data_IF_161416633894
#
_entry.id   IF_161416633894
#
_cell.length_a   1.000
_cell.length_b   1.000
_cell.length_c   1.000
_cell.angle_alpha   90.00
_cell.angle_beta   90.00
_cell.angle_gamma   90.00
#
_symmetry.space_group_name_H-M   'P 1'
#
loop_
_entity.id
_entity.type
_entity.pdbx_description
1 polymer ?
#
# COMPACT_ATOMS: atom_id res chain seq x y z
N UNK A 1 9.58 -6.18 73.72
CA UNK A 1 8.50 -6.93 72.63
C UNK A 1 8.17 -5.80 71.73
N UNK A 2 8.57 -5.76 70.58
CA UNK A 2 8.41 -5.28 69.25
C UNK A 2 7.54 -3.70 69.25
N UNK A 3 8.67 -2.67 68.89
CA UNK A 3 8.26 -1.28 67.91
C UNK A 3 7.00 -1.36 67.04
N UNK A 4 6.02 -0.83 66.89
CA UNK A 4 5.46 -0.47 65.17
C UNK A 4 6.07 0.86 64.92
N UNK A 5 6.47 0.78 63.81
CA UNK A 5 6.30 1.96 63.17
C UNK A 5 5.38 1.99 61.64
N UNK A 6 4.72 2.89 61.74
CA UNK A 6 3.85 2.61 60.62
C UNK A 6 4.63 3.45 59.25
N UNK A 7 4.69 3.14 58.48
CA UNK A 7 4.94 3.32 57.05
C UNK A 7 4.12 3.74 56.37
N UNK A 8 3.68 4.92 56.23
CA UNK A 8 2.62 5.64 55.39
C UNK A 8 2.97 5.61 53.78
N UNK A 9 3.19 4.30 53.20
CA UNK A 9 3.29 4.36 51.25
C UNK A 9 2.43 5.30 50.76
N UNK A 10 2.73 6.58 50.25
CA UNK A 10 1.42 7.38 49.58
C UNK A 10 1.85 6.51 48.05
N UNK A 11 0.88 5.74 47.40
CA UNK A 11 0.72 5.52 46.29
C UNK A 11 0.64 6.39 45.23
N UNK A 12 1.60 7.00 44.45
CA UNK A 12 1.49 7.73 43.69
C UNK A 12 0.88 7.17 42.63
N UNK A 13 -0.42 7.36 42.07
CA UNK A 13 -0.96 6.72 40.67
C UNK A 13 -0.81 7.97 39.84
N UNK A 14 0.12 7.37 38.76
CA UNK A 14 0.61 8.15 38.11
C UNK A 14 -0.54 8.10 36.62
N UNK A 15 -1.61 9.12 36.14
CA UNK A 15 -2.15 8.81 35.51
C UNK A 15 -1.67 9.20 34.50
N UNK A 16 -1.36 8.18 33.44
CA UNK A 16 -0.50 7.93 31.92
C UNK A 16 -1.66 8.71 31.36
N UNK A 17 -1.92 9.78 31.13
CA UNK A 17 -2.99 10.73 30.40
C UNK A 17 -2.30 10.16 28.95
N UNK A 18 -3.55 8.70 28.52
CA UNK A 18 -3.29 8.50 26.82
C UNK A 18 -3.05 9.61 25.51
N UNK A 19 -2.58 10.22 25.12
CA UNK A 19 -2.20 11.25 24.09
C UNK A 19 -3.92 11.39 23.15
N UNK A 20 -4.33 12.64 23.56
CA UNK A 20 -5.62 13.00 23.08
C UNK A 20 -5.39 13.33 21.76
N UNK A 21 -3.88 13.36 21.00
CA UNK A 21 -3.87 13.76 20.06
C UNK A 21 -4.57 12.66 18.30
N UNK A 22 -4.79 11.64 18.84
CA UNK A 22 -6.04 10.61 18.21
C UNK A 22 -6.91 11.27 17.68
N UNK A 23 -7.86 11.86 18.35
CA UNK A 23 -9.06 12.47 18.24
C UNK A 23 -9.60 13.31 17.48
N UNK A 24 -8.23 14.50 17.55
CA UNK A 24 -8.74 15.64 16.56
C UNK A 24 -8.39 15.42 15.13
N UNK A 25 -7.27 14.74 14.55
CA UNK A 25 -7.36 14.17 13.70
C UNK A 25 -8.75 14.13 12.35
N UNK A 26 -9.09 12.91 13.22
CA UNK A 26 -10.58 12.13 12.14
C UNK A 26 -11.73 12.92 12.08
N UNK A 27 -11.77 14.68 12.61
CA UNK A 27 -12.78 15.73 12.05
C UNK A 27 -12.51 16.46 10.59
N UNK A 28 -11.44 16.12 10.13
CA UNK A 28 -11.13 17.00 9.00
C UNK A 28 -10.92 15.97 8.13
N UNK A 29 -10.88 14.69 8.08
CA UNK A 29 -10.74 13.95 6.84
C UNK A 29 -12.37 13.15 6.31
N UNK A 30 -12.39 13.32 5.19
CA UNK A 30 -13.46 12.78 4.90
C UNK A 30 -13.46 11.26 4.72
N UNK A 31 -14.23 10.65 5.18
CA UNK A 31 -14.31 9.26 5.21
C UNK A 31 -14.87 8.90 3.95
N UNK A 32 -14.09 7.94 3.19
CA UNK A 32 -14.46 7.40 1.89
C UNK A 32 -15.39 6.03 1.77
N UNK A 33 -14.49 5.43 2.67
CA UNK A 33 -15.11 3.83 3.18
C UNK A 33 -14.65 3.90 5.06
N UNK A 34 -15.91 3.32 5.23
CA UNK A 34 -15.67 3.17 6.98
C UNK A 34 -15.27 1.87 7.43
N UNK A 35 -15.12 1.13 6.72
CA UNK A 35 -14.95 -0.90 6.70
C UNK A 35 -15.78 -1.73 7.46
N UNK A 36 -16.88 -1.00 7.31
CA UNK A 36 -18.44 -1.55 7.85
C UNK A 36 -18.74 -2.82 6.55
N UNK A 37 -18.63 -1.98 5.13
CA UNK A 37 -18.73 -3.36 4.68
C UNK A 37 -18.24 -2.80 3.22
N UNK A 38 -18.56 -3.50 2.31
CA UNK A 38 -17.57 -3.35 1.33
C UNK A 38 -18.01 -2.03 0.13
N UNK A 39 -17.13 -1.05 -0.14
CA UNK A 39 -16.99 0.22 -0.86
C UNK A 39 -16.41 0.46 -2.25
N UNK A 40 -17.39 0.87 -3.51
CA UNK A 40 -16.95 1.02 -4.31
C UNK A 40 -17.45 2.29 -5.30
N UNK A 41 -16.31 2.55 -5.96
CA UNK A 41 -16.72 4.32 -6.04
C UNK A 41 -15.51 5.02 -6.74
N UNK A 42 -15.16 6.19 -7.11
CA UNK A 42 -14.22 7.10 -7.32
C UNK A 42 -13.41 8.11 -6.62
N UNK A 43 -12.21 7.88 -6.51
CA UNK A 43 -11.78 9.07 -5.81
C UNK A 43 -12.15 10.38 -6.40
N UNK A 44 -12.17 11.32 -5.41
CA UNK A 44 -12.17 12.58 -5.88
C UNK A 44 -10.93 13.19 -6.01
N UNK A 45 -10.10 13.39 -6.44
CA UNK A 45 -8.89 14.07 -6.79
C UNK A 45 -8.28 13.52 -8.30
N UNK A 46 -8.19 12.19 -8.46
CA UNK A 46 -7.75 11.72 -9.56
C UNK A 46 -8.69 10.62 -10.09
N UNK A 47 -8.85 10.35 -11.69
CA UNK A 47 -9.85 9.34 -12.27
C UNK A 47 -8.97 7.82 -11.80
N UNK A 48 -8.84 7.72 -10.17
CA UNK A 48 -9.20 6.71 -9.41
C UNK A 48 -10.57 5.88 -9.74
N UNK A 49 -10.62 4.76 -9.89
CA UNK A 49 -11.61 3.85 -9.04
C UNK A 49 -11.34 2.97 -8.10
N UNK A 50 -11.70 2.64 -6.98
CA UNK A 50 -11.65 2.26 -5.42
C UNK A 50 -12.63 0.74 -5.53
N UNK A 51 -12.11 0.00 -4.37
CA UNK A 51 -12.87 -1.32 -4.32
C UNK A 51 -12.11 -1.10 -2.62
N UNK A 52 -13.18 -1.02 -1.73
CA UNK A 52 -12.26 -1.25 -0.11
C UNK A 52 -13.33 -2.13 0.75
N UNK A 53 -12.96 -2.36 1.36
CA UNK A 53 -13.18 -3.64 2.64
C UNK A 53 -13.08 -3.14 3.93
N UNK A 54 -12.12 -2.36 3.82
CA UNK A 54 -11.49 -1.77 5.23
C UNK A 54 -11.67 0.22 4.78
N UNK A 55 -11.07 0.99 6.06
CA UNK A 55 -11.28 2.25 6.11
C UNK A 55 -10.17 2.62 5.05
N UNK A 56 -10.95 3.94 4.40
CA UNK A 56 -10.16 4.81 3.57
C UNK A 56 -10.72 6.25 4.06
N UNK A 57 -9.54 7.13 4.16
CA UNK A 57 -10.26 8.54 4.06
C UNK A 57 -9.32 9.55 3.23
N UNK A 58 -10.16 10.36 3.01
CA UNK A 58 -9.45 11.37 2.15
C UNK A 58 -8.41 12.45 3.42
N UNK A 59 -7.13 12.77 3.35
CA UNK A 59 -6.48 13.41 4.00
C UNK A 59 -5.41 12.55 5.52
N UNK A 60 -4.17 13.26 5.24
CA UNK A 60 -3.38 12.66 6.23
C UNK A 60 -2.61 13.13 7.47
N UNK A 61 -2.57 12.66 8.31
CA UNK A 61 -1.59 13.51 9.29
C UNK A 61 -0.53 14.77 9.01
N UNK A 62 -0.45 15.65 9.55
CA UNK A 62 0.41 16.66 8.70
C UNK A 62 2.02 16.38 8.87
N UNK A 63 2.50 15.46 9.53
CA UNK A 63 3.54 14.61 10.13
C UNK A 63 4.05 13.37 9.06
N UNK A 64 2.85 13.42 8.49
CA UNK A 64 2.95 12.32 6.58
C UNK A 64 3.54 13.19 5.77
N UNK A 65 3.46 14.40 5.15
CA UNK A 65 4.22 15.11 4.31
C UNK A 65 3.40 14.87 3.03
N UNK A 66 2.62 14.60 3.24
CA UNK A 66 2.27 13.83 1.36
C UNK A 66 0.83 14.88 1.23
N UNK A 67 0.93 15.49 0.18
CA UNK A 67 -0.19 16.89 -0.27
C UNK A 67 -1.29 15.18 -0.87
N UNK A 68 -2.40 15.62 -0.65
CA UNK A 68 -3.65 15.47 -1.28
C UNK A 68 -3.72 13.92 -1.35
N UNK A 69 -4.03 13.64 -0.24
CA UNK A 69 -3.50 12.23 0.58
C UNK A 69 -4.86 10.91 0.84
N UNK A 70 -4.52 10.13 1.18
CA UNK A 70 -5.60 9.07 1.47
C UNK A 70 -5.16 8.31 2.54
N UNK A 71 -5.48 8.23 3.73
CA UNK A 71 -5.31 6.94 4.36
C UNK A 71 -5.99 5.88 4.64
N UNK A 72 -5.62 4.74 4.57
CA UNK A 72 -6.04 3.27 4.17
C UNK A 72 -5.79 2.58 4.97
N UNK A 73 -6.46 1.70 5.57
CA UNK A 73 -6.11 1.14 6.88
C UNK A 73 -6.91 -0.72 6.78
N UNK A 74 -6.45 -1.95 7.08
CA UNK A 74 -7.00 -2.79 6.83
C UNK A 74 -6.80 -3.51 8.90
N UNK A 75 -7.67 -3.62 9.30
CA UNK A 75 -8.18 -4.08 10.38
C UNK A 75 -7.33 -5.38 10.94
N UNK A 76 -6.75 -5.69 12.15
CA UNK A 76 -6.12 -6.99 12.45
C UNK A 76 -7.02 -8.37 12.62
N UNK A 77 -8.33 -7.71 12.71
CA UNK A 77 -9.85 -8.70 13.24
C UNK A 77 -9.73 -9.30 12.04
N UNK A 78 -9.89 -10.99 11.90
CA UNK A 78 -10.43 -11.05 10.55
C UNK A 78 -11.83 -11.38 10.57
N UNK A 79 -12.76 -11.05 11.32
CA UNK A 79 -14.21 -10.73 10.91
C UNK A 79 -14.52 -9.19 10.50
N UNK A 80 -13.83 -8.20 10.73
CA UNK A 80 -13.95 -6.98 10.18
C UNK A 80 -13.29 -6.81 8.89
N UNK A 81 -14.09 -6.03 8.37
CA UNK A 81 -13.18 -5.59 6.76
C UNK A 81 -13.22 -6.29 5.79
N UNK A 82 -14.68 -7.48 5.68
CA UNK A 82 -14.29 -8.56 5.34
C UNK A 82 -15.34 -8.57 3.76
N UNK A 83 -15.37 -8.87 2.85
CA UNK A 83 -15.90 -9.42 1.79
C UNK A 83 -15.75 -11.26 1.60
N UNK A 84 -16.62 -11.74 0.95
CA UNK A 84 -16.38 -13.10 0.95
C UNK A 84 -16.59 -13.18 -0.91
N UNK A 85 -15.22 -13.68 -1.60
CA UNK A 85 -15.25 -13.89 -2.71
C UNK A 85 -14.54 -15.53 -3.02
N UNK A 86 -15.18 -16.33 -3.89
CA UNK A 86 -15.22 -17.97 -3.50
C UNK A 86 -14.84 -18.76 -2.34
N UNK A 87 -15.76 -18.06 -1.50
CA UNK A 87 -15.40 -18.98 -0.09
C UNK A 87 -14.15 -18.31 0.62
N UNK A 88 -13.56 -17.22 -0.10
CA UNK A 88 -12.46 -16.74 1.25
C UNK A 88 -13.17 -15.99 1.73
N UNK A 89 -12.69 -15.35 2.90
CA UNK A 89 -12.72 -13.97 3.44
C UNK A 89 -11.53 -13.00 2.87
N UNK A 90 -11.45 -11.68 2.41
CA UNK A 90 -10.86 -11.48 2.24
C UNK A 90 -11.33 -9.38 2.62
N UNK A 91 -9.90 -9.04 2.95
CA UNK A 91 -9.58 -8.09 3.25
C UNK A 91 -8.94 -7.18 1.86
N UNK A 92 -9.53 -6.16 1.41
CA UNK A 92 -9.11 -5.37 0.18
C UNK A 92 -9.40 -3.93 0.97
N UNK A 93 -8.34 -2.94 0.06
CA UNK A 93 -8.24 -1.74 -0.14
C UNK A 93 -7.45 -1.11 -1.74
N UNK A 94 -7.97 -1.25 -2.34
CA UNK A 94 -7.23 -1.37 -3.93
C UNK A 94 -7.67 -0.49 -4.60
N UNK A 95 -6.88 0.61 -5.52
CA UNK A 95 -7.51 1.75 -6.06
C UNK A 95 -6.74 1.71 -7.43
N UNK A 96 -7.27 1.44 -8.42
CA UNK A 96 -6.97 1.25 -9.92
C UNK A 96 -6.78 3.10 -10.78
N UNK A 97 -5.84 2.78 -11.26
CA UNK A 97 -5.72 4.10 -11.94
C UNK A 97 -6.83 3.64 -13.55
N UNK A 98 -7.02 5.02 -14.32
CA UNK A 98 -7.95 4.99 -15.81
C UNK A 98 -6.52 3.58 -16.29
N UNK A 99 -7.28 3.00 -17.21
CA UNK A 99 -6.86 1.99 -17.99
C UNK A 99 -6.32 3.04 -19.27
N UNK A 100 -4.77 2.45 -19.59
CA UNK A 100 -4.26 3.01 -20.75
C UNK A 100 -3.79 1.64 -21.67
N UNK A 101 -3.73 2.34 -23.09
CA UNK A 101 -3.67 1.56 -24.00
C UNK A 101 -1.85 1.10 -23.98
N UNK A 102 -1.25 -0.38 -23.99
CA UNK A 102 -0.36 -0.80 -24.57
C UNK A 102 0.27 -0.23 -25.93
N UNK A 103 0.27 1.21 -26.23
CA UNK A 103 0.41 2.30 -27.61
C UNK A 103 2.23 2.54 -28.19
N UNK A 104 3.01 1.29 -27.20
CA UNK A 104 4.34 1.67 -27.70
C UNK A 104 5.15 2.63 -26.97
N UNK A 105 4.04 3.60 -26.08
CA UNK A 105 5.03 4.73 -25.50
C UNK A 105 5.03 4.68 -24.42
N UNK A 106 6.30 5.35 -24.02
CA UNK A 106 6.70 5.22 -22.53
C UNK A 106 5.71 6.56 -21.41
N UNK A 107 5.38 5.78 -20.66
CA UNK A 107 4.31 6.37 -19.62
C UNK A 107 5.17 6.56 -17.99
N UNK A 108 5.22 7.63 -17.42
CA UNK A 108 5.88 8.26 -16.32
C UNK A 108 5.28 7.98 -15.01
N UNK A 109 4.65 7.32 -13.94
CA UNK A 109 3.81 7.66 -12.98
C UNK A 109 4.87 7.63 -11.53
N UNK A 110 4.29 9.05 -11.06
CA UNK A 110 4.76 9.36 -9.92
C UNK A 110 3.81 9.09 -8.66
N UNK A 111 4.27 8.84 -7.06
CA UNK A 111 3.03 9.31 -6.58
C UNK A 111 3.94 9.02 -4.69
N UNK A 112 3.62 9.59 -3.97
CA UNK A 112 4.38 9.18 -2.34
C UNK A 112 3.22 8.27 -1.56
N UNK A 113 3.96 7.28 -0.90
CA UNK A 113 3.75 6.30 -0.22
C UNK A 113 4.43 6.09 1.36
N UNK A 114 3.70 5.51 2.24
CA UNK A 114 4.13 5.57 3.21
C UNK A 114 3.27 4.31 4.23
N UNK A 115 4.32 3.29 4.48
CA UNK A 115 4.05 2.30 5.31
C UNK A 115 3.96 2.90 6.44
N UNK A 116 2.65 2.46 7.51
CA UNK A 116 3.06 2.81 8.85
C UNK A 116 4.06 1.96 9.66
N UNK A 117 5.28 2.59 10.47
CA UNK A 117 5.97 1.93 11.30
C UNK A 117 5.38 0.52 12.09
N UNK A 118 4.42 0.76 12.58
CA UNK A 118 3.74 -0.28 13.32
C UNK A 118 3.68 -1.54 12.76
N UNK A 119 3.71 -1.76 11.54
CA UNK A 119 3.69 -2.81 10.53
C UNK A 119 4.53 -4.13 10.83
N UNK A 120 3.78 -4.46 11.17
CA UNK A 120 4.90 -6.49 11.77
C UNK A 120 4.51 -7.86 11.04
N UNK A 121 3.78 -7.53 9.96
CA UNK A 121 3.26 -8.88 9.85
C UNK A 121 4.05 -10.06 9.53
N UNK A 122 3.51 -11.20 9.69
CA UNK A 122 4.62 -12.36 9.64
C UNK A 122 4.50 -13.48 8.55
N UNK A 123 3.21 -12.91 7.88
CA UNK A 123 2.57 -13.71 7.08
C UNK A 123 3.17 -14.26 6.00
N UNK A 124 3.46 -15.52 5.85
CA UNK A 124 4.58 -16.18 4.26
C UNK A 124 3.92 -15.61 2.65
N UNK A 125 2.67 -14.99 2.96
CA UNK A 125 1.77 -14.55 1.61
C UNK A 125 2.57 -12.69 2.03
N UNK A 126 2.97 -12.75 0.29
CA UNK A 126 3.13 -11.41 -0.03
C UNK A 126 2.29 -10.05 0.27
N UNK A 127 2.36 -9.22 0.78
CA UNK A 127 1.41 -8.01 0.99
C UNK A 127 1.68 -7.01 -0.22
N UNK A 128 1.16 -7.12 -1.20
CA UNK A 128 1.07 -6.41 -2.61
C UNK A 128 0.76 -5.04 -2.37
N UNK A 129 1.68 -3.79 -2.54
CA UNK A 129 1.12 -2.31 -1.85
C UNK A 129 0.80 -1.54 -3.63
N UNK A 130 1.85 -1.74 -4.15
CA UNK A 130 1.47 -1.42 -5.86
C UNK A 130 2.05 -2.25 -6.75
N UNK A 131 1.35 -2.01 -8.12
CA UNK A 131 1.89 -2.68 -9.10
C UNK A 131 1.09 -2.66 -10.42
N UNK A 132 1.55 -2.93 -11.18
CA UNK A 132 0.96 -2.85 -13.05
C UNK A 132 0.46 -3.99 -13.17
N UNK A 133 -0.80 -3.73 -13.53
CA UNK A 133 -2.30 -4.71 -13.78
C UNK A 133 -2.25 -4.54 -15.23
N UNK A 134 -2.08 -5.91 -15.96
CA UNK A 134 -2.14 -5.97 -17.11
C UNK A 134 -2.87 -7.27 -17.70
N UNK A 135 -3.99 -6.69 -18.88
CA UNK A 135 -5.02 -8.23 -19.14
C UNK A 135 -3.65 -9.15 -19.95
N UNK A 136 -4.20 -10.38 -19.61
CA UNK A 136 -3.82 -11.94 -20.52
C UNK A 136 -3.90 -12.20 -21.62
N UNK A 137 -3.02 -11.87 -22.13
CA UNK A 137 -2.55 -12.35 -23.67
C UNK A 137 -3.49 -13.40 -24.09
N UNK A 138 -4.69 -14.22 -23.10
CA UNK A 138 -4.64 -15.52 -23.39
C UNK A 138 -6.40 -15.65 -23.56
N UNK A 139 -7.18 -14.60 -23.65
CA UNK A 139 -8.32 -14.22 -24.03
C UNK A 139 -9.27 -14.55 -22.79
N UNK A 140 -8.57 -14.89 -21.67
CA UNK A 140 -9.68 -14.28 -20.33
C UNK A 140 -9.27 -13.13 -19.99
N UNK A 141 -10.82 -12.65 -19.38
CA UNK A 141 -11.16 -10.89 -19.28
C UNK A 141 -10.03 -11.16 -18.02
N UNK A 142 -9.06 -11.75 -17.23
CA UNK A 142 -8.41 -11.73 -16.37
C UNK A 142 -7.18 -10.95 -16.53
N UNK A 143 -6.76 -10.12 -14.85
CA UNK A 143 -6.14 -9.06 -15.15
C UNK A 143 -4.94 -9.86 -14.05
N UNK A 144 -3.76 -10.15 -14.54
CA UNK A 144 -2.44 -9.99 -13.66
C UNK A 144 -1.64 -9.01 -13.58
N UNK A 145 -1.00 -9.24 -11.97
CA UNK A 145 0.14 -8.11 -11.50
C UNK A 145 1.30 -8.30 -12.90
N UNK A 146 1.74 -7.62 -13.57
CA UNK A 146 3.11 -8.04 -14.42
C UNK A 146 4.01 -7.86 -13.49
N UNK A 147 4.25 -6.66 -12.80
CA UNK A 147 5.41 -6.43 -11.84
C UNK A 147 4.37 -5.61 -10.34
N UNK A 148 5.22 -5.68 -9.62
CA UNK A 148 4.97 -5.29 -7.91
C UNK A 148 5.42 -5.38 -6.81
N UNK A 149 5.18 -4.27 -5.96
CA UNK A 149 5.73 -4.40 -4.68
C UNK A 149 5.12 -5.14 -3.71
N UNK A 150 5.62 -5.71 -2.76
CA UNK A 150 5.53 -6.40 -1.85
C UNK A 150 5.62 -6.35 -0.29
N UNK A 151 5.64 -6.68 0.61
CA UNK A 151 6.19 -6.39 2.13
C UNK A 151 5.69 -8.21 1.66
N UNK A 152 6.88 -9.22 2.00
CA UNK A 152 7.16 -10.18 2.37
C UNK A 152 6.81 -10.47 4.10
N UNK A 153 6.67 -11.62 5.13
CA UNK A 153 6.35 -12.32 6.02
C UNK A 153 8.19 -12.19 6.53
N UNK A 154 8.94 -12.00 5.88
CA UNK A 154 10.14 -12.43 5.93
C UNK A 154 11.62 -10.76 5.94
N UNK A 155 10.57 -10.22 6.57
CA UNK A 155 11.01 -8.70 6.83
C UNK A 155 11.85 -8.03 5.45
N UNK A 156 11.29 -8.62 4.57
CA UNK A 156 11.54 -8.04 3.08
C UNK A 156 10.49 -7.42 2.32
N UNK A 157 11.20 -6.10 2.09
CA UNK A 157 10.09 -5.54 0.69
C UNK A 157 10.67 -6.20 -0.68
N UNK A 158 9.98 -6.42 -1.74
CA UNK A 158 10.40 -6.98 -3.12
C UNK A 158 9.67 -6.69 -4.39
N UNK A 159 10.13 -6.86 -5.19
CA UNK A 159 9.70 -6.55 -6.81
C UNK A 159 9.69 -8.02 -7.30
N UNK A 160 8.63 -8.03 -7.41
CA UNK A 160 7.87 -9.59 -7.99
C UNK A 160 7.25 -9.71 -9.27
N UNK A 161 7.58 -10.21 -9.93
CA UNK A 161 6.40 -10.28 -11.23
C UNK A 161 5.82 -11.64 -11.79
N UNK A 162 4.71 -11.44 -12.57
CA UNK A 162 4.02 -12.30 -12.69
C UNK A 162 4.87 -14.17 -13.18
N UNK A 163 6.05 -13.74 -13.97
CA UNK A 163 6.60 -15.19 -14.33
C UNK A 163 7.07 -15.91 -13.18
N UNK A 164 7.74 -15.07 -11.76
CA UNK A 164 7.87 -16.09 -10.57
C UNK A 164 6.73 -15.21 -9.28
N UNK A 165 5.86 -15.50 -9.07
CA UNK A 165 4.94 -15.45 -8.10
C UNK A 165 5.10 -15.82 -7.11
N UNK A 166 6.21 -15.27 -5.80
CA UNK A 166 6.09 -16.01 -4.46
C UNK A 166 7.61 -15.71 -4.02
N UNK A 167 8.37 -15.43 -5.18
CA UNK A 167 9.59 -15.24 -4.84
C UNK A 167 9.92 -13.71 -5.51
N UNK A 168 10.48 -12.78 -5.03
CA UNK A 168 11.13 -11.14 -5.53
C UNK A 168 12.14 -11.50 -6.40
N UNK A 169 11.88 -10.93 -7.77
CA UNK A 169 13.16 -10.79 -8.56
C UNK A 169 14.19 -9.71 -7.63
N UNK A 170 13.95 -8.68 -6.75
CA UNK A 170 14.76 -7.99 -6.29
C UNK A 170 14.30 -7.89 -4.90
N UNK A 171 14.70 -7.85 -3.80
CA UNK A 171 14.32 -7.81 -2.44
C UNK A 171 15.55 -6.48 -1.92
N UNK A 172 14.73 -5.80 -0.45
CA UNK A 172 15.39 -4.52 0.18
C UNK A 172 15.03 -5.41 1.26
N UNK A 173 15.68 -5.08 2.71
CA UNK A 173 15.30 -4.93 4.03
C UNK A 173 13.89 -3.99 4.24
N UNK A 174 13.16 -4.32 4.98
CA UNK A 174 11.78 -3.52 5.10
C UNK A 174 12.25 -2.07 5.83
N UNK A 175 13.25 -2.44 6.89
CA UNK A 175 13.81 -1.16 7.78
C UNK A 175 14.43 0.11 6.59
N UNK A 176 14.64 -0.35 5.49
CA UNK A 176 14.81 0.77 4.41
C UNK A 176 13.56 1.27 3.71
N UNK A 177 12.46 0.36 4.18
CA UNK A 177 11.38 1.08 3.41
C UNK A 177 10.12 1.33 4.27
N UNK A 178 9.53 0.28 5.08
CA UNK A 178 8.54 0.92 6.14
C UNK A 178 8.94 1.63 7.14
N UNK A 179 8.21 2.67 7.65
CA UNK A 179 8.08 4.15 8.29
C UNK A 179 8.75 5.48 7.31
N UNK A 180 9.41 5.07 6.45
CA UNK A 180 9.48 5.78 5.45
C UNK A 180 9.05 6.60 4.42
N UNK A 181 8.72 7.88 4.11
CA UNK A 181 8.28 8.82 3.35
C UNK A 181 8.55 8.31 2.18
N UNK A 182 8.08 7.83 1.11
CA UNK A 182 9.07 7.52 -0.49
C UNK A 182 8.40 8.24 -1.62
N UNK A 183 9.30 8.49 -2.46
CA UNK A 183 8.65 8.90 -3.84
C UNK A 183 9.06 7.60 -4.74
N UNK A 184 7.90 6.82 -5.07
CA UNK A 184 8.12 6.47 -5.92
C UNK A 184 8.04 6.61 -8.04
N UNK A 185 8.99 6.28 -8.42
CA UNK A 185 8.83 6.69 -9.96
C UNK A 185 8.49 5.30 -10.91
N UNK A 186 7.04 5.42 -11.56
CA UNK A 186 7.21 3.92 -12.56
C UNK A 186 7.78 4.59 -13.90
N UNK A 187 8.29 3.97 -14.36
CA UNK A 187 8.53 4.17 -16.06
C UNK A 187 8.31 2.87 -16.46
N UNK A 188 6.90 2.56 -17.39
CA UNK A 188 6.18 1.36 -17.92
C UNK A 188 6.37 1.81 -19.93
N UNK A 189 7.54 1.01 -20.18
CA UNK A 189 7.82 0.84 -21.77
C UNK A 189 6.92 -0.21 -22.07
N UNK A 190 5.59 0.42 -23.16
CA UNK A 190 4.78 -0.78 -24.02
C UNK A 190 5.26 -0.71 -25.15
N UNK A 191 6.52 -0.90 -25.70
CA UNK A 191 7.26 -1.00 -26.99
C UNK A 191 6.69 -2.54 -26.67
N UNK A 192 6.49 -2.96 -28.28
CA UNK A 192 6.40 -4.41 -28.77
C UNK A 192 7.32 -4.91 -28.64
N UNK A 193 7.72 -5.73 -27.78
CA UNK A 193 9.20 -7.19 -27.83
C UNK A 193 10.18 -6.51 -27.28
N UNK A 194 9.54 -5.41 -26.52
CA UNK A 194 11.10 -4.37 -25.92
C UNK A 194 9.95 -4.03 -24.33
N UNK A 195 9.38 -4.09 -24.58
CA UNK A 195 8.84 -3.62 -22.78
C UNK A 195 9.12 -3.75 -21.62
N UNK A 196 9.18 -2.71 -20.85
CA UNK A 196 9.83 -3.29 -19.55
C UNK A 196 9.20 -2.15 -18.96
N UNK A 197 9.17 -2.56 -17.39
CA UNK A 197 8.73 -1.42 -16.10
C UNK A 197 10.04 -1.13 -15.43
N UNK A 198 10.43 -0.23 -15.50
CA UNK A 198 11.60 0.82 -14.65
C UNK A 198 10.63 1.35 -13.27
N UNK A 199 10.78 0.63 -12.22
CA UNK A 199 10.49 0.88 -10.79
C UNK A 199 11.75 1.53 -9.84
N UNK A 200 11.81 2.73 -9.86
CA UNK A 200 12.58 3.64 -8.67
C UNK A 200 11.53 3.83 -7.63
N UNK A 201 12.42 3.99 -6.31
CA UNK A 201 12.10 4.12 -5.10
C UNK A 201 12.93 4.83 -4.41
N UNK A 202 13.04 6.02 -3.62
CA UNK A 202 13.58 6.92 -3.47
C UNK A 202 13.30 7.38 -1.73
N UNK A 203 13.89 7.48 -0.66
CA UNK A 203 13.12 8.47 0.49
C UNK A 203 13.47 9.54 0.34
N UNK A 204 11.76 10.23 0.25
CA UNK A 204 11.51 11.67 -0.16
C UNK A 204 12.19 12.76 1.01
N UNK A 205 12.25 12.50 2.21
CA UNK A 205 13.11 13.13 3.25
C UNK A 205 14.36 13.51 2.85
N UNK A 206 15.20 12.21 2.84
CA UNK A 206 16.61 12.49 2.83
C UNK A 206 17.26 12.45 1.12
N UNK A 207 16.53 12.15 0.09
CA UNK A 207 16.35 11.70 -0.87
C UNK A 207 17.25 10.93 -1.43
N UNK A 208 17.73 9.74 -0.37
CA UNK A 208 18.60 8.59 -0.46
C UNK A 208 17.85 7.05 -1.81
N UNK A 209 18.22 6.85 -2.24
CA UNK A 209 18.08 5.64 -2.89
C UNK A 209 17.45 4.32 -2.35
N UNK A 210 16.22 4.07 -2.38
CA UNK A 210 16.25 2.79 -1.52
C UNK A 210 15.80 1.34 -2.93
N UNK A 211 15.68 2.00 -3.73
CA UNK A 211 15.19 0.87 -4.63
C UNK A 211 15.50 1.69 -6.08
N UNK A 212 16.08 1.04 -7.35
CA UNK A 212 15.59 0.69 -8.96
C UNK A 212 15.99 -0.78 -9.28
N UNK A 213 14.96 -0.85 -10.16
CA UNK A 213 15.10 -2.28 -10.51
C UNK A 213 14.26 -1.82 -11.83
N UNK A 214 14.18 -2.91 -12.93
CA UNK A 214 13.76 -2.96 -14.36
C UNK A 214 13.59 -4.44 -14.21
N UNK A 215 12.37 -4.62 -14.41
CA UNK A 215 11.68 -5.36 -15.25
C UNK A 215 11.36 -6.05 -16.66
N UNK A 216 12.15 -6.57 -17.15
CA UNK A 216 10.99 -7.19 -18.72
C UNK A 216 9.67 -7.38 -18.52
N UNK A 217 9.16 -6.80 -19.36
CA UNK A 217 7.71 -6.64 -19.34
C UNK A 217 6.97 -6.37 -20.81
N UNK A 218 7.14 -7.54 -21.46
CA UNK A 218 6.49 -7.29 -22.71
C UNK A 218 4.84 -6.78 -22.22
N UNK A 219 4.43 -6.12 -22.42
CA UNK A 219 3.33 -5.06 -22.19
C UNK A 219 2.42 -5.21 -23.80
N UNK A 220 2.77 -6.19 -23.95
CA UNK A 220 2.89 -6.23 -25.78
C UNK A 220 1.31 -5.97 -26.43
N UNK A 221 0.28 -6.06 -25.91
CA UNK A 221 -1.28 -6.44 -26.27
C UNK A 221 -2.35 -5.74 -25.62
N UNK A 222 -2.02 -5.79 -24.61
CA UNK A 222 -2.97 -5.38 -23.23
C UNK A 222 -2.98 -3.98 -22.73
N UNK A 223 -4.21 -3.23 -22.65
CA UNK A 223 -4.59 -2.35 -21.78
C UNK A 223 -3.56 -2.76 -20.04
N UNK A 224 -3.52 -1.43 -19.77
CA UNK A 224 -2.49 -1.86 -18.35
C UNK A 224 -3.28 -0.97 -17.33
N UNK A 225 -3.44 -0.85 -16.42
CA UNK A 225 -3.73 0.33 -15.09
C UNK A 225 -2.55 -0.04 -13.85
N UNK A 226 -2.10 1.16 -13.22
CA UNK A 226 -1.69 1.15 -12.17
C UNK A 226 -3.01 0.52 -10.97
N UNK A 227 -2.12 0.08 -10.05
CA UNK A 227 -3.29 -0.34 -8.84
C UNK A 227 -1.88 -0.04 -7.44
N UNK A 228 -3.15 0.56 -6.60
CA UNK A 228 -2.33 0.52 -5.00
C UNK A 228 -2.77 0.20 -4.46
N UNK A 229 -2.72 0.48 -2.94
CA UNK A 229 -3.24 -1.12 -2.05
C UNK A 229 -2.77 -2.30 -1.85
N UNK A 230 -3.70 -3.05 -1.29
CA UNK A 230 -3.19 -4.75 -0.78
C UNK A 230 -4.55 -5.35 -0.91
N UNK A 231 -4.79 -6.33 -1.08
CA UNK A 231 -5.60 -7.64 -0.72
C UNK A 231 -5.11 -8.82 0.31
N UNK A 232 -5.46 -9.22 0.96
CA UNK A 232 -5.35 -9.98 1.86
C UNK A 232 -6.62 -11.65 1.99
N UNK A 233 -6.23 -12.43 2.55
CA UNK A 233 -7.17 -13.23 3.14
C UNK A 233 -6.83 -13.26 4.40
N UNK A 234 -8.31 -12.91 5.34
CA UNK A 234 -8.59 -12.57 7.11
C UNK A 234 -8.20 -13.70 7.64
N UNK A 235 -7.22 -14.09 8.13
CA UNK A 235 -6.54 -15.14 9.04
C UNK A 235 -6.55 -14.72 10.44
N UNK A 236 -6.47 -15.57 11.38
CA UNK A 236 -6.06 -14.96 12.71
C UNK A 236 -4.71 -15.11 12.84
N UNK A 237 -4.19 -14.06 13.82
CA UNK A 237 -2.86 -13.36 13.84
C UNK A 237 -2.52 -12.41 12.96
N UNK A 238 -2.86 -11.89 12.01
CA UNK A 238 -2.96 -11.07 10.87
C UNK A 238 -2.64 -9.52 11.60
N UNK A 239 -1.70 -8.69 11.14
CA UNK A 239 -1.20 -7.49 11.62
C UNK A 239 -2.06 -6.28 11.06
N UNK A 240 -2.28 -5.35 11.55
CA UNK A 240 -3.07 -4.11 11.34
C UNK A 240 -1.84 -3.81 9.95
N UNK A 241 -2.77 -3.43 9.02
CA UNK A 241 -1.54 -2.79 7.70
C UNK A 241 -2.66 -1.28 7.81
N UNK A 242 -1.40 -0.03 7.56
CA UNK A 242 -2.04 1.43 7.11
C UNK A 242 -0.93 1.87 6.31
N UNK A 243 -1.62 2.23 5.24
CA UNK A 243 -0.89 2.91 4.50
C UNK A 243 -1.38 4.23 4.16
N UNK A 244 -0.40 5.44 4.03
CA UNK A 244 -0.61 6.93 3.43
C UNK A 244 -0.03 6.27 1.89
N UNK A 245 -1.20 7.13 1.21
CA UNK A 245 -0.61 7.29 -0.52
C UNK A 245 -1.24 8.59 -0.73
N UNK A 246 -0.65 9.45 -1.97
CA UNK A 246 -1.23 10.38 -2.55
C UNK A 246 -0.25 11.37 -3.57
N UNK A 247 -0.53 12.08 -3.83
CA UNK A 247 0.40 13.40 -4.55
C UNK A 247 0.85 12.57 -6.07
N UNK A 248 -0.30 12.09 -6.52
CA UNK A 248 -0.27 11.04 -8.04
C UNK A 248 -0.04 12.07 -8.83
N UNK A 249 0.70 11.47 -9.56
CA UNK A 249 0.60 11.88 -11.29
C UNK A 249 1.11 11.46 -11.98
N UNK A 250 0.58 11.07 -13.65
CA UNK A 250 0.67 10.05 -14.64
C UNK A 250 1.03 11.19 -15.73
N UNK A 251 2.03 10.87 -16.85
CA UNK A 251 2.94 11.71 -18.05
C UNK A 251 3.21 10.85 -18.98
N UNK A 252 2.76 11.03 -20.18
CA UNK A 252 3.66 10.14 -21.31
C UNK A 252 5.44 11.35 -20.78
N UNK A 253 6.65 10.33 -21.03
CA UNK A 253 7.80 10.56 -21.21
C UNK A 253 7.71 11.25 -22.92
N UNK A 254 7.96 12.79 -23.09
CA UNK A 254 8.64 13.07 -24.38
C UNK A 254 10.44 12.55 -24.70
N UNK A 255 10.26 11.69 -25.81
CA UNK A 255 11.91 12.12 -26.30
C UNK A 255 12.12 13.17 -26.73
#
# INVERSE_FOLDING_TARGET
>A
MIALVTLLCTLLVAVIAAPADVAILDKRAKVIADGNRPHDGNLPDWDFKYHATGYVAKGCPTGTKITTCYDSRLSSDPAKNIENIGGHKIQSNLFYSSLKPGDGKIREYTFRMKVDPSFTSVSGDPYTLVGVETKTPTNTQERIMSAYIAINGNDDVGVYTYENPGVPVFAIPKSQYVGKRTLHTWKLDSTPSNGKITIKIIDDEDKSEILTHTVPCPLISGDYRMRVGTTREAVAGMSPLRIYWGSWSGKYVTS
#
